data_IF_825352952855
#
_entry.id   IF_825352952855
#
_cell.length_a   1.000
_cell.length_b   1.000
_cell.length_c   1.000
_cell.angle_alpha   90.00
_cell.angle_beta   90.00
_cell.angle_gamma   90.00
#
_symmetry.space_group_name_H-M   'P 1'
#
loop_
_entity.id
_entity.type
_entity.pdbx_description
1 polymer ?
#
# COMPACT_ATOMS: atom_id res chain seq x y z
N UNK A 1 -15.57 -6.18 20.47
CA UNK A 1 -15.62 -5.01 19.43
C UNK A 1 -16.33 -4.87 18.52
N UNK A 2 -17.36 -3.91 18.55
CA UNK A 2 -18.66 -3.72 17.42
C UNK A 2 -18.42 -3.66 16.35
N UNK A 3 -17.61 -3.48 15.73
CA UNK A 3 -17.35 -3.43 14.25
C UNK A 3 -15.60 -4.45 14.29
N UNK A 4 -15.96 -4.66 12.71
CA UNK A 4 -14.76 -5.87 12.30
C UNK A 4 -13.20 -4.99 12.15
N UNK A 5 -13.56 -3.41 11.91
CA UNK A 5 -12.33 -2.72 11.37
C UNK A 5 -12.60 -1.15 11.87
N UNK A 6 -11.73 -0.35 12.42
CA UNK A 6 -11.53 0.68 12.90
C UNK A 6 -10.24 1.39 12.10
N UNK A 7 -10.75 2.55 10.90
CA UNK A 7 -9.50 3.32 10.23
C UNK A 7 -9.18 4.37 11.28
N UNK A 8 -7.78 4.76 11.37
CA UNK A 8 -7.69 5.39 11.73
C UNK A 8 -6.90 6.67 10.66
N UNK A 9 -6.91 7.66 10.95
CA UNK A 9 -6.23 8.76 9.91
C UNK A 9 -4.98 9.24 9.17
N UNK A 10 -4.18 9.73 8.85
CA UNK A 10 -2.56 10.08 8.98
C UNK A 10 -2.40 10.52 10.21
N UNK A 11 -0.89 10.06 10.63
CA UNK A 11 -0.32 10.61 12.25
C UNK A 11 0.63 10.85 11.26
N UNK A 12 1.55 12.43 11.56
CA UNK A 12 2.45 13.08 11.78
C UNK A 12 2.89 13.86 12.80
N UNK A 13 2.62 13.40 14.18
CA UNK A 13 3.44 13.64 15.52
C UNK A 13 4.81 12.84 15.24
N UNK A 14 5.35 13.81 15.95
CA UNK A 14 6.78 13.38 16.26
C UNK A 14 7.62 11.70 15.87
N UNK A 15 6.75 10.90 16.93
CA UNK A 15 7.21 9.40 17.04
C UNK A 15 6.87 8.85 15.34
N UNK A 16 5.83 9.28 14.86
CA UNK A 16 5.54 8.63 13.56
C UNK A 16 6.52 9.15 12.45
N UNK A 17 6.44 10.47 12.42
CA UNK A 17 8.18 10.92 11.14
C UNK A 17 8.91 10.12 11.67
N UNK A 18 9.30 10.20 13.16
CA UNK A 18 10.50 9.83 13.01
C UNK A 18 10.56 7.88 12.57
N UNK A 19 9.72 6.90 12.92
CA UNK A 19 10.06 5.47 12.46
C UNK A 19 9.63 5.61 11.17
N UNK A 20 8.61 6.41 10.17
CA UNK A 20 9.24 6.47 9.03
C UNK A 20 10.70 6.57 8.53
N UNK A 21 11.19 7.47 9.25
CA UNK A 21 12.79 8.32 8.28
C UNK A 21 13.91 7.57 8.87
N UNK A 22 14.05 6.40 9.51
CA UNK A 22 14.70 5.74 10.38
C UNK A 22 16.30 5.77 9.09
N UNK A 23 17.82 5.29 9.77
CA UNK A 23 18.84 5.56 8.59
C UNK A 23 18.48 4.13 7.78
N UNK A 24 18.02 2.96 8.42
CA UNK A 24 18.08 1.76 7.69
C UNK A 24 17.04 1.85 6.55
N UNK A 25 15.44 2.62 6.88
CA UNK A 25 14.44 2.85 5.80
C UNK A 25 15.24 3.91 4.76
N UNK A 26 16.03 4.77 5.20
CA UNK A 26 17.03 5.88 4.11
C UNK A 26 17.52 5.05 3.19
N UNK A 27 18.34 4.12 3.98
CA UNK A 27 19.19 2.96 3.41
C UNK A 27 18.97 2.60 2.19
N UNK A 28 17.72 1.99 2.56
CA UNK A 28 16.87 0.47 1.87
C UNK A 28 16.13 1.30 0.57
N UNK A 29 15.81 2.60 0.67
CA UNK A 29 14.93 3.34 -0.39
C UNK A 29 15.93 4.31 -0.90
N UNK A 30 17.03 4.09 -0.90
CA UNK A 30 18.38 4.53 -1.74
C UNK A 30 18.90 2.93 -2.58
N UNK A 31 18.66 2.09 -2.04
CA UNK A 31 18.63 0.92 -2.71
C UNK A 31 17.63 0.44 -3.86
N UNK A 32 16.55 0.72 -3.12
CA UNK A 32 15.13 0.63 -4.14
C UNK A 32 14.25 1.18 -5.10
N UNK A 33 14.80 2.18 -4.93
CA UNK A 33 14.25 3.67 -5.76
C UNK A 33 15.39 4.66 -6.31
N UNK A 34 16.38 4.43 -5.34
CA UNK A 34 17.48 5.63 -5.85
C UNK A 34 18.15 6.88 -5.03
N UNK A 35 19.08 6.89 -4.84
CA UNK A 35 19.41 8.43 -3.96
C UNK A 35 19.16 9.42 -4.95
N UNK A 36 18.32 10.30 -4.12
CA UNK A 36 18.10 11.49 -4.79
C UNK A 36 16.28 11.10 -5.06
N UNK A 37 15.87 10.70 -5.68
CA UNK A 37 14.53 9.58 -6.04
C UNK A 37 13.31 9.46 -5.12
N UNK A 38 13.45 9.91 -4.10
CA UNK A 38 11.94 9.54 -2.89
C UNK A 38 12.40 11.20 -1.79
N UNK A 39 11.70 11.05 -1.28
CA UNK A 39 11.30 12.18 -0.02
C UNK A 39 10.71 11.85 0.69
N UNK A 40 11.73 11.97 1.89
CA UNK A 40 10.89 11.69 3.78
C UNK A 40 9.67 11.68 3.81
N UNK A 41 9.14 10.89 4.54
CA UNK A 41 8.01 10.94 4.86
C UNK A 41 7.31 11.88 6.60
N UNK A 42 6.27 12.85 6.04
CA UNK A 42 6.29 13.56 7.74
C UNK A 42 5.33 12.71 7.87
N UNK A 43 5.08 11.55 8.13
CA UNK A 43 3.59 11.12 8.55
C UNK A 43 3.89 9.69 8.30
N UNK A 44 2.78 8.62 8.71
CA UNK A 44 2.45 7.41 8.19
C UNK A 44 1.31 7.74 7.56
N UNK A 45 0.36 6.81 6.75
CA UNK A 45 -0.74 6.34 6.76
C UNK A 45 -1.68 6.21 7.16
N UNK A 46 -2.95 5.27 6.29
CA UNK A 46 -4.32 5.26 7.63
C UNK A 46 -3.83 4.29 8.32
N UNK A 47 -4.19 4.18 9.34
CA UNK A 47 -4.32 2.71 9.88
C UNK A 47 -5.12 1.82 9.76
N UNK A 48 -5.43 0.40 9.06
CA UNK A 48 -6.69 -0.73 9.79
C UNK A 48 -6.52 -1.05 10.74
N UNK A 49 -7.04 -1.06 11.74
CA UNK A 49 -7.17 -1.47 13.63
C UNK A 49 -8.00 -2.95 13.11
N UNK A 50 -7.60 -4.20 12.68
CA UNK A 50 -8.46 -5.24 12.76
C UNK A 50 -9.06 -5.67 13.92
N UNK A 51 -10.17 -6.38 14.57
CA UNK A 51 -10.67 -6.58 15.52
C UNK A 51 -11.32 -8.26 15.61
N UNK A 52 -10.99 -8.95 16.27
CA UNK A 52 -11.81 -10.40 16.40
C UNK A 52 -13.19 -10.24 16.20
N UNK A 53 -13.94 -10.79 14.88
CA UNK A 53 -15.16 -10.70 14.16
C UNK A 53 -15.52 -11.89 13.52
N UNK A 54 -16.93 -12.17 13.62
CA UNK A 54 -17.20 -12.74 12.54
C UNK A 54 -17.93 -11.93 10.90
N UNK A 55 -17.92 -11.17 11.44
CA UNK A 55 -18.29 -9.97 9.99
C UNK A 55 -17.36 -9.69 8.98
N UNK A 56 -17.47 -9.79 8.01
CA UNK A 56 -16.39 -9.05 7.04
C UNK A 56 -16.24 -7.73 7.32
N UNK A 57 -15.05 -7.25 6.97
CA UNK A 57 -15.17 -5.98 6.99
C UNK A 57 -15.33 -4.94 6.34
N UNK A 58 -15.32 -5.50 4.61
CA UNK A 58 -15.86 -5.19 3.27
C UNK A 58 -14.84 -3.99 2.86
N UNK A 59 -14.27 -4.06 3.48
CA UNK A 59 -12.24 -3.67 2.67
C UNK A 59 -11.07 -4.80 1.92
N UNK A 60 -11.45 -6.20 2.40
CA UNK A 60 -10.74 -7.19 2.12
C UNK A 60 -9.94 -7.38 0.42
N UNK A 61 -10.54 -6.25 -0.13
CA UNK A 61 -10.58 -6.41 -1.72
C UNK A 61 -8.99 -6.75 -2.18
N UNK A 62 -8.14 -7.42 -3.40
CA UNK A 62 -7.20 -7.07 -3.86
C UNK A 62 -7.70 -5.49 -4.57
N UNK A 63 -5.97 -5.09 -4.23
CA UNK A 63 -6.43 -3.56 -5.12
C UNK A 63 -5.02 -3.37 -4.95
N UNK A 64 -4.32 -2.02 -6.26
CA UNK A 64 -2.63 -1.96 -6.17
C UNK A 64 -2.97 0.18 -5.48
N UNK A 65 -2.29 0.33 -4.87
CA UNK A 65 -1.92 2.01 -4.67
C UNK A 65 -1.99 2.67 -5.33
N UNK A 66 -3.20 3.46 -6.18
CA UNK A 66 -3.18 4.63 -7.31
C UNK A 66 -2.18 5.31 -6.64
N UNK A 67 -1.48 6.12 -7.70
CA UNK A 67 -0.41 7.38 -7.42
C UNK A 67 -0.98 9.14 -7.79
N UNK A 68 -1.65 9.33 -8.66
CA UNK A 68 -2.33 10.54 -8.80
C UNK A 68 -3.86 10.58 -9.34
N UNK A 69 -3.97 11.83 -9.37
CA UNK A 69 -5.39 12.27 -9.79
C UNK A 69 -5.85 12.30 -11.43
N UNK A 70 -6.41 11.86 -11.71
CA UNK A 70 -7.00 12.42 -13.17
C UNK A 70 -7.77 14.08 -12.83
N UNK A 71 -7.87 14.67 -14.26
CA UNK A 71 -8.48 16.10 -13.92
C UNK A 71 -9.86 16.03 -12.98
N UNK A 72 -10.74 15.20 -12.82
CA UNK A 72 -11.69 14.87 -11.81
C UNK A 72 -11.83 14.68 -10.55
N UNK A 73 -12.51 14.59 -9.86
CA UNK A 73 -12.47 15.70 -8.41
C UNK A 73 -12.38 14.29 -7.58
N UNK A 74 -12.73 13.11 -7.66
CA UNK A 74 -13.53 11.57 -7.13
C UNK A 74 -12.07 11.08 -6.65
N UNK A 75 -12.40 10.26 -6.19
CA UNK A 75 -11.43 8.97 -5.32
C UNK A 75 -11.36 8.01 -6.41
N UNK A 76 -12.32 7.66 -7.38
CA UNK A 76 -12.08 6.84 -8.49
C UNK A 76 -11.23 7.48 -9.51
N UNK A 77 -11.03 8.63 -9.31
CA UNK A 77 -10.32 9.30 -10.63
C UNK A 77 -8.74 8.89 -10.90
N UNK A 78 -8.40 7.86 -9.01
CA UNK A 78 -6.84 8.21 -9.32
C UNK A 78 -6.88 6.68 -9.68
N UNK A 79 -5.65 7.03 -10.39
CA UNK A 79 -4.70 6.36 -11.40
C UNK A 79 -3.35 5.81 -11.20
N UNK A 80 -2.86 5.37 -11.59
CA UNK A 80 -1.13 4.61 -11.73
C UNK A 80 -1.53 4.65 -13.35
N UNK A 81 0.44 4.67 -13.32
CA UNK A 81 0.62 4.75 -15.15
C UNK A 81 1.78 4.39 -14.91
N UNK A 82 2.78 4.03 -16.63
CA UNK A 82 3.80 2.96 -16.12
C UNK A 82 5.08 3.19 -15.59
N UNK A 83 5.34 4.41 -14.98
CA UNK A 83 6.17 5.10 -14.40
C UNK A 83 5.89 5.31 -12.99
N UNK A 84 4.37 5.12 -12.64
CA UNK A 84 4.50 5.17 -11.36
C UNK A 84 4.20 6.39 -10.75
N UNK A 85 3.82 7.46 -11.31
CA UNK A 85 3.69 8.57 -10.76
C UNK A 85 3.43 9.11 -9.50
N UNK A 86 4.33 9.70 -8.78
CA UNK A 86 3.85 10.15 -7.54
C UNK A 86 3.86 8.91 -6.42
N UNK A 87 4.36 7.95 -6.76
CA UNK A 87 4.67 6.75 -5.57
C UNK A 87 5.43 5.55 -6.43
N UNK A 88 6.93 5.29 -5.45
CA UNK A 88 7.76 4.76 -5.38
C UNK A 88 7.80 2.84 -4.40
N UNK A 89 7.36 3.26 -3.36
CA UNK A 89 7.22 2.05 -2.52
C UNK A 89 6.12 2.61 -1.87
N UNK A 90 5.45 1.32 -1.22
CA UNK A 90 4.39 1.31 0.14
C UNK A 90 5.36 0.59 1.26
N UNK A 91 5.33 1.38 2.33
CA UNK A 91 5.26 0.64 3.50
C UNK A 91 4.49 0.23 4.24
N UNK A 92 4.73 -1.19 5.22
CA UNK A 92 3.70 -1.55 5.75
C UNK A 92 4.09 -1.78 7.38
N UNK A 93 3.96 -0.54 7.97
CA UNK A 93 4.53 -0.71 9.21
C UNK A 93 3.37 -1.28 10.69
N UNK A 94 3.74 -2.22 10.82
CA UNK A 94 3.61 -3.27 11.78
C UNK A 94 3.18 -2.62 13.46
N UNK A 95 2.44 -2.24 13.93
CA UNK A 95 2.70 -1.25 15.33
C UNK A 95 2.12 -2.37 16.34
N UNK A 96 1.87 -3.82 16.26
CA UNK A 96 1.53 -4.48 16.85
C UNK A 96 2.56 -5.62 16.23
N UNK A 97 1.99 -7.12 17.10
CA UNK A 97 2.43 -8.45 16.27
C UNK A 97 1.90 -8.76 15.77
N UNK A 98 2.29 -9.20 14.29
CA UNK A 98 1.09 -9.65 13.67
C UNK A 98 1.30 -11.06 13.19
N UNK A 99 0.93 -12.18 13.48
CA UNK A 99 0.60 -13.62 12.94
C UNK A 99 0.22 -13.65 11.79
N UNK A 100 -0.09 -14.69 11.23
CA UNK A 100 -1.25 -15.23 10.31
C UNK A 100 -2.59 -15.03 10.56
N UNK A 101 -3.12 -15.50 11.67
CA UNK A 101 -4.07 -15.28 12.08
C UNK A 101 -5.12 -13.54 12.68
N UNK A 102 -4.01 -12.86 12.34
CA UNK A 102 -4.27 -11.51 13.22
C UNK A 102 -4.35 -10.39 12.07
N UNK A 103 -5.05 -10.98 10.85
CA UNK A 103 -5.68 -10.67 9.55
C UNK A 103 -4.67 -9.79 9.13
N UNK A 104 -3.31 -10.31 8.82
CA UNK A 104 -2.17 -9.47 7.93
C UNK A 104 -2.44 -9.06 6.54
N UNK A 105 -2.20 -8.37 6.11
CA UNK A 105 -2.04 -7.94 4.37
C UNK A 105 -1.60 -8.80 3.59
N UNK A 106 -2.66 -9.54 2.51
CA UNK A 106 -2.42 -10.63 1.92
C UNK A 106 -1.28 -9.42 0.42
N UNK A 107 -0.85 -10.62 -0.27
CA UNK A 107 0.08 -9.96 -1.03
C UNK A 107 0.59 -10.91 -2.09
N UNK A 108 0.00 -10.94 -3.62
CA UNK A 108 0.59 -11.28 -4.49
C UNK A 108 1.65 -11.26 -5.35
N UNK A 109 2.50 -12.09 -4.79
CA UNK A 109 3.93 -12.08 -5.25
C UNK A 109 4.12 -11.89 -6.11
N UNK A 110 4.92 -10.87 -7.02
CA UNK A 110 5.48 -10.75 -8.37
C UNK A 110 4.44 -9.85 -9.02
N UNK A 111 2.81 -9.38 -8.41
CA UNK A 111 2.05 -9.12 -8.48
C UNK A 111 2.37 -7.66 -9.78
N UNK A 112 2.77 -6.78 -9.32
CA UNK A 112 3.68 -5.89 -9.28
C UNK A 112 4.32 -5.63 -10.81
N UNK A 113 4.61 -6.71 -11.64
CA UNK A 113 5.29 -7.04 -12.42
C UNK A 113 3.99 -6.67 -14.15
N UNK A 114 2.98 -8.21 -13.38
CA UNK A 114 1.92 -8.16 -14.23
C UNK A 114 1.29 -6.78 -14.67
N UNK A 115 0.71 -6.07 -13.48
CA UNK A 115 0.26 -4.86 -13.54
C UNK A 115 0.96 -4.22 -14.53
N UNK A 116 2.44 -3.47 -14.21
CA UNK A 116 2.81 -2.84 -14.72
C UNK A 116 3.12 -3.14 -16.02
N UNK A 117 3.05 -4.61 -16.81
CA UNK A 117 2.86 -4.73 -18.35
C UNK A 117 1.26 -4.38 -18.91
N UNK A 118 0.55 -4.43 -17.69
CA UNK A 118 -0.94 -4.06 -18.23
C UNK A 118 -1.03 -2.47 -18.31
N UNK A 119 -0.28 -1.91 -17.75
CA UNK A 119 0.18 -0.06 -17.31
C UNK A 119 0.69 0.44 -19.04
N UNK A 120 1.48 -0.45 -19.24
CA UNK A 120 2.26 -0.04 -20.42
C UNK A 120 1.51 0.45 -21.64
N UNK A 121 0.74 0.08 -21.78
CA UNK A 121 -0.22 0.34 -23.12
C UNK A 121 -1.02 2.05 -22.72
N UNK A 122 -1.09 1.73 -21.82
CA UNK A 122 -1.78 2.97 -21.36
C UNK A 122 -0.62 4.10 -20.95
N UNK A 123 0.42 4.41 -20.96
CA UNK A 123 1.54 5.40 -21.11
C UNK A 123 1.11 6.24 -19.86
N UNK A 124 1.49 7.39 -20.14
CA UNK A 124 1.55 8.86 -18.96
C UNK A 124 -0.15 8.79 -18.61
N UNK A 125 -1.34 8.69 -19.36
CA UNK A 125 -2.35 8.47 -18.96
C UNK A 125 -2.92 7.44 -18.00
N UNK A 126 -2.15 5.80 -17.83
CA UNK A 126 -2.52 5.45 -16.88
C UNK A 126 -3.77 4.85 -17.12
N UNK A 127 -4.11 3.42 -15.57
CA UNK A 127 -5.51 3.16 -15.55
C UNK A 127 -6.04 3.40 -14.59
N UNK A 128 -7.32 3.54 -14.05
CA UNK A 128 -7.89 4.41 -12.93
C UNK A 128 -7.71 2.91 -11.62
N UNK A 129 -8.17 3.13 -10.87
CA UNK A 129 -8.39 2.44 -9.61
C UNK A 129 -9.02 0.87 -9.80
N UNK A 130 -10.58 1.14 -10.72
CA UNK A 130 -11.39 0.37 -10.50
C UNK A 130 -10.21 -0.39 -11.62
N UNK A 131 -10.42 -0.27 -12.70
CA UNK A 131 -9.18 -1.04 -13.76
C UNK A 131 -8.35 -2.05 -13.15
N UNK A 132 -7.78 -1.57 -12.25
CA UNK A 132 -6.61 -2.35 -11.50
C UNK A 132 -6.90 -2.93 -10.81
N UNK A 133 -7.73 -2.71 -9.96
CA UNK A 133 -8.14 -3.49 -8.60
C UNK A 133 -9.12 -4.90 -9.14
N UNK A 134 -9.62 -4.51 -10.93
CA UNK A 134 -10.49 -6.17 -11.54
C UNK A 134 -9.32 -6.62 -11.96
N UNK A 135 -7.78 -6.07 -12.27
CA UNK A 135 -6.52 -6.43 -13.13
C UNK A 135 -5.97 -7.41 -12.16
N UNK A 136 -5.75 -7.31 -10.97
CA UNK A 136 -5.33 -7.09 -9.79
C UNK A 136 -5.76 -8.61 -9.15
N UNK A 137 -6.95 -8.59 -9.22
CA UNK A 137 -8.07 -9.62 -8.43
C UNK A 137 -7.77 -10.57 -9.84
N UNK A 138 -7.63 -10.77 -10.86
CA UNK A 138 -7.84 -11.78 -11.92
C UNK A 138 -6.49 -12.37 -11.47
N UNK A 139 -5.56 -12.21 -11.55
CA UNK A 139 -4.13 -12.53 -11.19
C UNK A 139 -4.26 -13.69 -10.27
N UNK A 140 -3.77 -14.62 -10.87
CA UNK A 140 -3.58 -16.03 -10.44
C UNK A 140 -1.85 -15.62 -10.01
N UNK A 141 -1.38 -15.73 -8.77
CA UNK A 141 -0.19 -15.33 -8.11
C UNK A 141 0.12 -16.05 -6.70
N UNK A 142 1.26 -16.42 -6.37
CA UNK A 142 1.66 -17.03 -4.81
C UNK A 142 1.01 -15.84 -4.29
N UNK A 143 0.78 -16.23 -2.91
CA UNK A 143 0.36 -15.08 -1.67
C UNK A 143 1.37 -15.29 -0.89
N UNK A 144 1.72 -13.94 -0.07
CA UNK A 144 2.77 -13.72 0.87
C UNK A 144 1.35 -13.20 2.24
N UNK A 145 2.06 -13.32 3.31
CA UNK A 145 1.79 -12.65 4.49
C UNK A 145 2.59 -11.47 4.99
N UNK A 146 2.19 -10.27 5.20
CA UNK A 146 3.05 -9.32 5.52
C UNK A 146 2.87 -9.52 7.83
N UNK A 147 3.28 -10.72 7.82
CA UNK A 147 3.70 -10.33 9.54
C UNK A 147 4.89 -10.24 9.78
N UNK A 148 4.77 -9.91 11.68
CA UNK A 148 6.21 -10.13 12.29
C UNK A 148 5.70 -9.13 13.13
N UNK A 149 6.77 -9.24 14.17
CA UNK A 149 6.88 -8.53 15.32
C UNK A 149 6.63 -6.76 15.39
N UNK A 150 6.21 -6.28 16.20
CA UNK A 150 5.68 -5.13 16.30
C UNK A 150 7.09 -4.15 16.18
N UNK A 151 6.91 -3.06 15.31
CA UNK A 151 8.39 -2.07 14.42
C UNK A 151 8.87 -2.98 13.14
N UNK A 152 8.69 -3.93 12.72
CA UNK A 152 8.56 -4.52 11.15
C UNK A 152 8.16 -3.43 10.41
N UNK A 153 8.45 -3.34 9.26
CA UNK A 153 8.41 -2.40 8.11
C UNK A 153 8.63 -3.45 6.72
#
# INVERSE_FOLDING_TARGET
>A
WTRPVVRLGHYGDEPFEQAANTPMLHAAFDQLVGKGRWLPRPNLGTFPVRFPSPHDPGDAGWHIDAGFRSVASDFSSRRANVTSRGRALLMLFLLSDVGACDAPTRIKVGSHRDIARSLEPAGDAGLSHVELDQLGAALDRPEALATGEAGTV
#
